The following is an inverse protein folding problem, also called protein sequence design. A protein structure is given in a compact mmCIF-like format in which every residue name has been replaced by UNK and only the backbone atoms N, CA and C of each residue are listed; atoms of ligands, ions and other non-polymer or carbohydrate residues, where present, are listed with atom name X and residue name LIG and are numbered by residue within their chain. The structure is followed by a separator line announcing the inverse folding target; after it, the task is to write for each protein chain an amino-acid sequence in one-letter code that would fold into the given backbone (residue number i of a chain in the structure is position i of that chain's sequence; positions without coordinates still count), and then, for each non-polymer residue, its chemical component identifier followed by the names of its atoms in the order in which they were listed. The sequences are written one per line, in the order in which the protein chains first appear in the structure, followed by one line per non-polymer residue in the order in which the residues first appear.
data_IF_500743583234
#
_entry.id   IF_500743583234
#
_cell.length_a   1.000
_cell.length_b   1.000
_cell.length_c   1.000
_cell.angle_alpha   90.00
_cell.angle_beta   90.00
_cell.angle_gamma   90.00
#
_symmetry.space_group_name_H-M   'P 1'
#
loop_
_entity.id
_entity.type
_entity.pdbx_description
1 polymer ?
#
# COMPACT_ATOMS: atom_id res chain seq x y z
N UNK A 1 -1.07 4.11 1.16
CA UNK A 1 -2.41 3.60 0.00
C UNK A 1 -3.15 3.98 1.44
N UNK A 2 -3.03 3.17 2.64
CA UNK A 2 -3.88 3.87 4.08
C UNK A 2 -4.58 5.11 4.32
N UNK A 3 -3.47 6.02 3.75
CA UNK A 3 -3.34 7.67 4.13
C UNK A 3 -4.38 7.84 2.97
N UNK A 4 -4.61 7.34 1.64
CA UNK A 4 -5.16 8.29 0.61
C UNK A 4 -6.57 8.13 0.98
N UNK A 5 -7.25 6.47 1.71
CA UNK A 5 -8.24 6.07 1.73
C UNK A 5 -9.01 7.00 2.89
N UNK A 6 -8.07 6.74 4.32
CA UNK A 6 -8.65 7.68 5.19
C UNK A 6 -8.89 9.25 5.16
N UNK A 7 -7.51 10.00 4.51
CA UNK A 7 -7.66 11.07 4.11
C UNK A 7 -8.72 11.67 3.81
N UNK A 8 -9.83 10.92 2.63
CA UNK A 8 -11.02 11.31 2.39
C UNK A 8 -12.05 11.46 3.33
N UNK A 9 -11.56 10.33 4.58
CA UNK A 9 -13.41 10.09 5.63
C UNK A 9 -12.51 11.33 6.48
N UNK A 10 -11.29 11.41 6.53
CA UNK A 10 -10.98 12.85 7.68
C UNK A 10 -11.30 14.30 7.43
N UNK A 11 -11.26 14.34 5.88
CA UNK A 11 -11.73 15.57 5.21
C UNK A 11 -13.27 15.54 4.97
N UNK A 12 -13.80 14.70 5.10
CA UNK A 12 -15.44 14.50 5.05
C UNK A 12 -15.96 14.74 6.39
N UNK A 13 -15.20 15.17 7.46
CA UNK A 13 -15.91 15.22 8.91
C UNK A 13 -16.60 17.23 8.98
N UNK A 14 -17.61 16.94 9.07
CA UNK A 14 -18.16 18.44 9.91
C UNK A 14 -17.30 18.97 11.13
N UNK A 15 -16.68 20.22 10.69
CA UNK A 15 -15.90 20.72 11.95
C UNK A 15 -17.15 21.27 12.91
N UNK A 16 -18.18 21.14 12.84
CA UNK A 16 -18.92 21.75 13.36
C UNK A 16 -19.22 20.50 15.12
N UNK A 17 -19.08 19.06 14.83
CA UNK A 17 -19.06 18.57 15.66
C UNK A 17 -17.91 18.35 16.80
N UNK A 18 -16.73 19.06 16.12
CA UNK A 18 -15.41 18.98 16.69
C UNK A 18 -15.45 20.85 17.94
N UNK A 19 -16.24 21.35 16.98
CA UNK A 19 -16.18 22.98 17.73
C UNK A 19 -18.10 22.93 18.76
N UNK A 20 -18.91 21.72 18.54
CA UNK A 20 -19.64 21.88 19.51
C UNK A 20 -19.41 20.81 21.03
N UNK A 21 -18.14 19.69 20.73
CA UNK A 21 -18.02 19.22 21.61
C UNK A 21 -16.86 20.35 22.45
N UNK A 22 -15.81 20.85 22.09
CA UNK A 22 -15.26 21.79 22.87
C UNK A 22 -16.02 22.97 23.62
N UNK A 23 -17.51 23.49 22.71
CA UNK A 23 -17.73 24.51 23.41
C UNK A 23 -18.98 23.85 24.78
N UNK A 24 -19.05 22.04 24.81
CA UNK A 24 -19.26 21.55 26.16
C UNK A 24 -18.37 21.05 26.96
N UNK A 25 -17.00 21.77 27.04
CA UNK A 25 -16.10 21.91 27.58
C UNK A 25 -14.55 20.61 27.23
N UNK A 26 -15.00 19.87 26.60
CA UNK A 26 -14.55 18.58 25.96
C UNK A 26 -12.80 19.24 25.64
N UNK A 27 -11.89 18.86 26.40
CA UNK A 27 -10.39 19.15 25.79
C UNK A 27 -10.05 18.55 24.53
N UNK A 28 -9.26 19.10 23.72
CA UNK A 28 -8.62 18.41 22.44
C UNK A 28 -8.33 16.76 22.11
N UNK A 29 -7.49 16.41 23.31
CA UNK A 29 -7.87 14.58 22.95
C UNK A 29 -9.44 14.10 23.21
N UNK A 30 -9.86 14.67 23.82
CA UNK A 30 -11.65 13.98 24.77
C UNK A 30 -12.15 14.22 23.09
N UNK A 31 -12.47 15.03 22.61
CA UNK A 31 -12.75 15.64 21.31
C UNK A 31 -12.35 14.56 20.59
N UNK A 32 -10.87 13.93 20.41
CA UNK A 32 -10.37 13.43 19.21
C UNK A 32 -10.75 12.00 19.43
N UNK A 33 -11.23 11.72 20.65
CA UNK A 33 -11.07 9.64 21.21
C UNK A 33 -12.64 9.58 21.09
N UNK A 34 -13.54 11.11 21.92
CA UNK A 34 -14.59 10.73 21.71
C UNK A 34 -15.52 11.16 20.16
N UNK A 35 -14.97 12.00 19.50
CA UNK A 35 -15.90 12.46 18.49
C UNK A 35 -15.17 11.80 17.16
N UNK A 36 -14.04 12.46 17.07
CA UNK A 36 -13.76 12.26 15.61
C UNK A 36 -12.94 11.05 15.38
N UNK A 37 -12.21 10.40 16.54
CA UNK A 37 -12.23 8.81 15.97
C UNK A 37 -13.19 7.76 15.71
N UNK A 38 -14.07 7.97 17.00
CA UNK A 38 -15.52 6.53 16.03
C UNK A 38 -16.01 7.09 14.64
N UNK A 39 -16.32 8.60 14.46
CA UNK A 39 -16.66 9.04 13.60
C UNK A 39 -15.77 8.40 12.07
N UNK A 40 -14.51 8.50 11.95
CA UNK A 40 -13.58 7.79 11.39
C UNK A 40 -13.35 6.44 11.34
N UNK A 41 -13.59 5.75 12.54
CA UNK A 41 -12.61 4.42 12.79
C UNK A 41 -13.59 3.30 11.79
N UNK A 42 -14.67 3.52 11.10
CA UNK A 42 -15.05 2.49 9.83
C UNK A 42 -14.16 2.17 9.04
N UNK A 43 -13.85 3.77 8.52
CA UNK A 43 -13.01 3.80 7.63
C UNK A 43 -11.49 3.60 7.62
N UNK A 44 -10.92 3.77 8.70
CA UNK A 44 -9.92 3.21 9.35
C UNK A 44 -9.51 2.16 9.08
N UNK A 45 -10.68 1.38 9.98
CA UNK A 45 -10.98 -0.03 9.53
C UNK A 45 -10.78 -0.80 7.82
N UNK A 46 -11.95 -0.44 7.44
CA UNK A 46 -11.87 -0.71 6.06
C UNK A 46 -10.68 -0.57 4.90
N UNK A 47 -9.78 0.83 5.23
CA UNK A 47 -8.14 0.88 4.91
C UNK A 47 -7.26 -0.36 5.45
N UNK A 48 -7.20 -0.35 6.59
CA UNK A 48 -6.25 -1.82 7.36
C UNK A 48 -6.80 -2.74 6.58
N UNK A 49 -8.12 -3.11 6.77
CA UNK A 49 -8.71 -4.61 6.09
C UNK A 49 -7.89 -4.51 4.44
N UNK A 50 -8.07 -3.83 3.59
CA UNK A 50 -8.06 -3.64 2.28
C UNK A 50 -6.59 -3.64 2.22
N UNK A 51 -5.47 -2.88 3.41
CA UNK A 51 -3.97 -3.24 3.13
C UNK A 51 -3.43 -4.19 3.43
N UNK A 52 -4.63 -5.15 4.46
CA UNK A 52 -4.11 -6.50 4.89
C UNK A 52 -3.92 -7.14 3.32
N UNK A 53 -5.16 -7.23 3.31
CA UNK A 53 -5.39 -8.13 1.96
C UNK A 53 -4.46 -8.10 1.27
N UNK A 54 -3.85 -6.47 0.61
CA UNK A 54 -2.96 -6.65 -0.15
C UNK A 54 -1.52 -6.89 0.58
N UNK A 55 -1.30 -7.04 1.47
CA UNK A 55 -0.28 -7.59 1.81
C UNK A 55 -0.20 -8.92 2.03
N UNK A 56 -1.27 -9.85 2.22
CA UNK A 56 -1.12 -11.42 1.93
C UNK A 56 -0.87 -11.60 0.65
N UNK A 57 -1.58 -10.88 -0.32
CA UNK A 57 -1.34 -10.96 -1.67
C UNK A 57 0.13 -10.61 -2.49
N UNK A 58 0.84 -9.64 -1.47
CA UNK A 58 2.06 -9.49 -1.94
C UNK A 58 3.05 -10.40 -2.69
N UNK A 59 3.35 -10.55 -3.62
CA UNK A 59 4.75 -11.64 -4.28
C UNK A 59 6.14 -10.91 -4.30
N UNK A 60 6.29 -9.73 -4.96
CA UNK A 60 7.41 -9.31 -5.69
C UNK A 60 8.25 -9.29 -4.62
N UNK A 61 8.07 -8.75 -3.24
CA UNK A 61 8.81 -8.19 -2.09
C UNK A 61 9.43 -9.57 -1.55
N UNK A 62 8.73 -10.28 -1.07
CA UNK A 62 8.82 -11.36 -0.34
C UNK A 62 9.53 -12.55 -1.22
N UNK A 63 8.67 -12.56 -2.72
CA UNK A 63 10.54 -13.32 -3.57
C UNK A 63 11.29 -13.45 -3.35
N UNK A 64 11.73 -11.93 -3.69
CA UNK A 64 13.54 -11.66 -3.91
C UNK A 64 13.98 -11.27 -2.76
N UNK A 65 13.19 -11.24 -1.36
CA UNK A 65 13.96 -10.44 -0.02
C UNK A 65 13.79 -11.81 0.43
N UNK A 66 12.98 -12.32 0.87
CA UNK A 66 12.29 -13.20 1.67
C UNK A 66 12.96 -14.47 1.35
N UNK A 67 12.76 -14.87 0.08
CA UNK A 67 13.31 -16.34 -0.53
C UNK A 67 14.70 -16.55 -0.17
N UNK A 68 15.89 -16.05 -0.15
CA UNK A 68 16.92 -15.95 -0.23
C UNK A 68 17.04 -16.47 1.82
N UNK A 69 16.73 -15.98 2.33
CA UNK A 69 16.56 -15.77 3.80
C UNK A 69 15.67 -17.01 4.34
N UNK A 70 15.32 -17.80 3.32
CA UNK A 70 14.19 -19.01 3.52
C UNK A 70 13.30 -18.49 4.67
N UNK A 71 12.38 -17.35 4.26
CA UNK A 71 11.02 -17.23 4.46
C UNK A 71 10.11 -17.09 3.71
N UNK A 72 9.50 -17.84 3.86
CA UNK A 72 8.41 -18.34 2.54
C UNK A 72 6.72 -17.51 2.52
N UNK A 73 6.23 -16.61 1.81
CA UNK A 73 4.59 -16.30 2.62
C UNK A 73 3.76 -17.22 1.33
N UNK A 74 2.65 -17.49 1.58
CA UNK A 74 1.57 -18.16 0.82
C UNK A 74 1.64 -18.11 -0.47
N UNK A 75 2.12 -17.08 -1.26
CA UNK A 75 2.33 -16.67 -2.77
C UNK A 75 3.52 -17.25 -3.80
N UNK A 76 4.19 -17.06 -2.39
CA UNK A 76 6.05 -17.75 -2.80
C UNK A 76 5.64 -19.07 -2.53
N UNK A 77 5.16 -19.80 -2.04
CA UNK A 77 4.82 -21.14 -1.36
C UNK A 77 4.37 -21.72 -2.72
N UNK A 78 2.62 -21.15 -2.82
CA UNK A 78 2.29 -21.70 -4.43
C UNK A 78 3.01 -21.16 -5.40
N UNK A 79 3.91 -20.31 -5.78
CA UNK A 79 5.09 -20.75 -6.96
C UNK A 79 5.52 -21.76 -6.83
N UNK A 80 6.43 -21.63 -5.26
CA UNK A 80 7.79 -22.83 -5.03
C UNK A 80 6.70 -24.58 -5.47
N UNK A 81 5.46 -24.64 -5.24
CA UNK A 81 4.77 -25.75 -5.24
C UNK A 81 4.77 -25.92 -6.93
N UNK A 82 4.08 -25.00 -7.59
CA UNK A 82 4.49 -25.20 -9.39
C UNK A 82 5.75 -25.26 -9.90
N UNK A 83 6.63 -24.23 -9.36
CA UNK A 83 7.64 -24.04 -10.33
C UNK A 83 8.89 -24.86 -9.95
N UNK A 84 9.03 -25.22 -8.86
CA UNK A 84 10.43 -25.94 -8.35
C UNK A 84 10.38 -27.26 -7.41
N UNK A 85 9.03 -28.18 -7.72
CA UNK A 85 9.18 -29.55 -7.29
C UNK A 85 8.80 -30.44 -9.05
N UNK A 86 9.31 -31.03 -9.08
CA UNK A 86 9.75 -32.09 -9.89
C UNK A 86 8.94 -33.73 -9.11
N UNK A 87 7.66 -34.25 -9.69
CA UNK A 87 6.83 -33.15 -10.32
C UNK A 87 5.80 -32.14 -9.45
N UNK A 88 5.80 -31.63 -10.45
CA UNK A 88 5.32 -30.16 -9.41
C UNK A 88 4.05 -30.61 -8.91
N UNK A 89 3.71 -29.95 -7.72
CA UNK A 89 2.95 -30.17 -6.84
C UNK A 89 1.48 -29.36 -6.64
N UNK A 90 0.60 -29.41 -7.84
CA UNK A 90 -0.58 -28.88 -7.84
C UNK A 90 -1.29 -28.84 -6.82
N UNK A 91 -1.84 -29.79 -6.24
CA UNK A 91 -2.83 -30.29 -5.40
C UNK A 91 -2.00 -29.50 -3.73
N UNK A 92 -1.12 -29.01 -3.94
CA UNK A 92 -0.74 -27.97 -2.70
C UNK A 92 -0.85 -26.97 -3.07
N UNK A 93 -0.62 -26.30 -4.25
CA UNK A 93 -0.93 -24.92 -4.48
C UNK A 93 -2.55 -24.46 -4.92
N UNK A 94 -2.72 -25.38 -5.39
CA UNK A 94 -4.32 -25.03 -5.42
C UNK A 94 -4.93 -25.19 -3.98
N UNK A 95 -4.48 -25.89 -2.97
CA UNK A 95 -4.86 -25.60 -1.71
C UNK A 95 -4.86 -24.76 -0.55
N UNK A 96 -3.72 -24.14 -1.28
CA UNK A 96 -3.07 -23.02 -0.58
C UNK A 96 -3.85 -21.80 -1.42
N UNK A 97 -3.98 -21.56 -2.78
CA UNK A 97 -4.90 -20.67 -3.36
C UNK A 97 -6.17 -20.76 -2.53
N UNK A 98 -6.40 -21.92 -3.08
CA UNK A 98 -8.07 -21.86 -2.16
C UNK A 98 -8.38 -21.13 -1.16
N UNK A 99 -7.07 -21.27 0.13
CA UNK A 99 -6.97 -21.28 1.46
C UNK A 99 -6.89 -19.42 1.50
N UNK A 100 -5.94 -18.82 0.71
CA UNK A 100 -6.26 -17.43 0.66
C UNK A 100 -7.17 -16.75 0.20
N UNK A 101 -8.13 -17.43 -0.73
CA UNK A 101 -9.46 -17.20 -1.35
C UNK A 101 -10.34 -17.42 -0.08
N UNK A 102 -10.30 -18.04 0.31
CA UNK A 102 -10.97 -18.34 1.45
C UNK A 102 -11.11 -17.00 2.80
N UNK A 103 -9.35 -16.75 3.33
CA UNK A 103 -9.45 -15.92 3.69
C UNK A 103 -9.50 -14.29 3.18
N UNK A 104 -9.23 -14.36 2.31
CA UNK A 104 -9.73 -12.92 1.45
C UNK A 104 -11.50 -12.65 1.32
N UNK A 105 -11.78 -13.31 1.20
CA UNK A 105 -13.75 -13.52 1.29
C UNK A 105 -13.87 -13.35 2.77
N UNK A 106 -13.61 -14.22 3.66
CA UNK A 106 -13.95 -13.70 5.28
C UNK A 106 -13.81 -12.78 5.79
N UNK A 107 -12.25 -11.58 5.46
CA UNK A 107 -12.11 -10.25 5.52
C UNK A 107 -12.92 -9.63 4.69
N UNK A 108 -12.93 -9.26 3.86
CA UNK A 108 -14.15 -8.58 3.35
C UNK A 108 -15.30 -8.86 3.61
N UNK A 109 -16.17 -9.97 4.24
CA UNK A 109 -17.10 -10.30 4.46
C UNK A 109 -17.43 -9.42 5.68
N UNK A 110 -16.33 -9.24 6.44
CA UNK A 110 -16.47 -8.82 7.91
C UNK A 110 -15.86 -7.30 7.88
N UNK A 111 -15.71 -6.82 6.50
CA UNK A 111 -15.74 -5.70 6.95
C UNK A 111 -16.45 -5.35 6.16
N UNK A 112 -17.43 -6.05 5.37
CA UNK A 112 -18.81 -5.16 4.75
C UNK A 112 -19.62 -5.66 5.92
N UNK A 113 -19.90 -6.20 6.43
CA UNK A 113 -20.64 -6.68 8.06
C UNK A 113 -20.43 -5.28 9.23
N UNK A 114 -19.16 -4.80 9.32
CA UNK A 114 -19.05 -3.43 9.91
C UNK A 114 -19.19 -2.62 9.61
N UNK A 115 -18.97 -2.27 7.96
CA UNK A 115 -19.19 -0.69 6.99
C UNK A 115 -20.98 -0.61 6.73
N UNK A 116 -21.71 -1.95 6.85
CA UNK A 116 -22.76 -1.76 6.08
C UNK A 116 -23.89 -1.35 6.91
N UNK A 117 -23.91 -0.98 8.12
CA UNK A 117 -24.84 -0.48 9.11
C UNK A 117 -24.77 1.40 9.06
N UNK A 118 -23.18 1.56 8.55
CA UNK A 118 -23.10 3.27 9.26
C UNK A 118 -22.59 3.69 7.89
N UNK A 119 -23.80 3.93 7.30
CA UNK A 119 -23.40 5.02 5.83
C UNK A 119 -23.60 6.74 6.59
N UNK A 120 -22.71 6.96 7.18
CA UNK A 120 -22.62 8.65 7.79
C UNK A 120 -22.79 8.99 6.72
N UNK A 121 -23.50 9.35 6.16
CA UNK A 121 -24.78 10.22 5.18
C UNK A 121 -24.24 11.52 5.99
N UNK A 122 -22.93 12.55 6.01
CA UNK A 122 -23.72 13.96 6.09
C UNK A 122 -25.10 14.53 5.98
N UNK A 123 -26.26 14.94 6.38
CA UNK A 123 -27.23 15.38 5.98
C UNK A 123 -27.29 16.31 5.91
N UNK A 124 -26.29 17.63 5.57
CA UNK A 124 -25.90 18.58 5.19
C UNK A 124 -25.48 18.88 3.90
N UNK A 125 -26.11 18.65 2.89
CA UNK A 125 -26.02 19.17 1.67
C UNK A 125 -25.37 20.88 1.59
N UNK A 126 -25.19 21.08 2.13
CA UNK A 126 -24.80 22.68 2.54
C UNK A 126 -22.99 22.14 2.63
N UNK A 127 -22.16 23.02 1.26
CA UNK A 127 -21.01 23.22 1.07
C UNK A 127 -19.94 22.82 2.31
N UNK A 128 -19.21 21.72 2.01
CA UNK A 128 -18.30 21.52 3.06
C UNK A 128 -17.01 22.51 2.63
N UNK A 129 -17.00 23.37 3.77
CA UNK A 129 -15.44 23.89 3.55
C UNK A 129 -14.18 23.22 4.64
N UNK A 130 -13.29 22.48 3.82
CA UNK A 130 -12.49 21.78 4.84
C UNK A 130 -11.56 23.21 5.64
N UNK A 131 -11.38 23.24 6.46
CA UNK A 131 -10.43 24.20 7.56
C UNK A 131 -9.31 23.90 7.25
N UNK A 132 -8.83 24.36 6.39
CA UNK A 132 -7.31 24.40 5.71
C UNK A 132 -6.14 24.73 6.95
N UNK A 133 -5.89 24.14 7.77
CA UNK A 133 -4.64 24.37 8.61
C UNK A 133 -3.40 24.81 8.00
N UNK A 134 -3.51 26.33 8.28
CA UNK A 134 -1.96 26.87 7.77
C UNK A 134 -0.50 26.50 8.11
N UNK A 135 -0.16 25.65 7.91
CA UNK A 135 0.87 25.28 8.39
C UNK A 135 2.67 26.34 8.07
N UNK A 136 2.13 27.45 8.06
CA UNK A 136 2.78 28.56 7.97
C UNK A 136 4.48 28.49 7.30
N UNK A 137 5.06 27.87 8.88
CA UNK A 137 6.68 27.90 8.27
C UNK A 137 7.07 26.41 8.22
N UNK A 138 6.09 25.36 8.88
CA UNK A 138 6.43 24.10 8.39
C UNK A 138 5.80 23.58 7.08
N UNK A 139 5.11 24.57 6.37
CA UNK A 139 4.94 24.46 4.71
C UNK A 139 6.22 23.58 3.92
N UNK A 140 7.26 24.38 4.39
CA UNK A 140 8.88 24.49 3.91
C UNK A 140 9.67 23.28 3.83
N UNK A 141 9.41 22.79 5.61
CA UNK A 141 10.23 21.26 5.43
C UNK A 141 9.27 19.81 5.32
N UNK A 142 8.02 19.99 5.47
CA UNK A 142 7.00 19.23 5.03
C UNK A 142 6.95 19.10 3.46
N UNK A 143 7.23 19.84 2.45
CA UNK A 143 7.00 20.06 0.98
C UNK A 143 8.44 19.15 0.95
N UNK A 144 9.60 19.16 1.45
CA UNK A 144 10.89 19.15 0.85
C UNK A 144 11.21 17.57 1.63
N UNK A 145 10.47 16.91 2.66
CA UNK A 145 10.51 16.08 3.10
C UNK A 145 9.24 14.79 1.95
N UNK A 146 8.55 15.59 1.35
CA UNK A 146 8.07 14.77 1.01
C UNK A 146 8.32 15.04 -0.34
N UNK A 147 8.87 15.57 -0.60
CA UNK A 147 9.33 16.20 -2.36
C UNK A 147 10.77 15.25 -2.51
N UNK A 148 11.52 15.05 -1.39
CA UNK A 148 12.63 14.53 -1.12
C UNK A 148 12.26 12.47 -1.48
N UNK A 149 10.79 11.82 -0.73
CA UNK A 149 10.49 11.12 -0.43
C UNK A 149 9.78 10.46 -2.01
N UNK A 150 9.42 11.71 -2.96
CA UNK A 150 9.33 11.03 -3.96
C UNK A 150 10.43 10.88 -4.65
N UNK A 151 10.91 11.50 -5.09
CA UNK A 151 12.31 11.52 -5.56
C UNK A 151 12.95 10.58 -5.36
N UNK A 152 13.55 9.82 -4.10
CA UNK A 152 13.90 8.42 -3.96
C UNK A 152 13.58 7.41 -4.16
N UNK A 153 12.24 7.53 -4.15
CA UNK A 153 10.84 6.62 -4.29
C UNK A 153 10.91 6.38 -6.17
N UNK A 154 11.05 7.55 -6.66
CA UNK A 154 11.35 7.50 -7.96
C UNK A 154 12.35 7.16 -8.81
N UNK A 155 13.75 7.82 -8.31
CA UNK A 155 15.03 8.09 -9.13
C UNK A 155 15.54 7.02 -8.41
N UNK A 156 15.90 6.03 -6.74
CA UNK A 156 16.56 4.68 -6.96
C UNK A 156 15.77 3.87 -7.62
N UNK A 157 14.81 3.62 -7.91
CA UNK A 157 14.30 1.74 -8.63
C UNK A 157 14.67 2.09 -10.12
N UNK A 158 14.24 3.55 -10.61
CA UNK A 158 14.61 3.93 -12.35
C UNK A 158 15.97 3.53 -12.59
N UNK A 159 16.70 4.39 -11.90
CA UNK A 159 18.07 4.12 -11.56
C UNK A 159 18.86 3.33 -11.52
N UNK A 160 18.66 2.26 -10.26
CA UNK A 160 18.45 0.53 -10.36
C UNK A 160 18.30 -0.25 -11.95
N UNK A 161 17.25 -0.01 -11.99
CA UNK A 161 16.76 -0.31 -13.46
C UNK A 161 17.51 0.14 -14.67
N UNK A 162 17.90 1.10 -14.51
CA UNK A 162 18.95 2.05 -15.94
C UNK A 162 20.38 1.05 -15.42
N UNK A 163 20.68 1.34 -14.56
CA UNK A 163 21.89 0.60 -14.55
C UNK A 163 21.76 -0.88 -14.31
N UNK A 164 21.08 -1.77 -13.96
CA UNK A 164 21.21 -3.22 -14.63
C UNK A 164 21.00 -3.18 -15.99
N UNK A 165 20.24 -2.47 -16.08
CA UNK A 165 20.22 -2.91 -18.21
C UNK A 165 21.05 -2.67 -18.94
N UNK A 166 22.34 -1.98 -18.08
CA UNK A 166 23.60 -1.78 -18.59
C UNK A 166 24.71 -2.55 -17.82
N UNK A 167 24.44 -3.59 -17.20
CA UNK A 167 25.20 -4.47 -16.75
C UNK A 167 25.23 -5.61 -17.39
N UNK A 168 26.56 -6.70 -17.74
CA UNK A 168 26.33 -7.53 -18.27
C UNK A 168 26.35 -8.97 -17.87
N UNK A 169 25.93 -8.55 -16.20
CA UNK A 169 26.07 -9.36 -15.37
C UNK A 169 25.74 -8.87 -13.97
N UNK A 170 24.18 -9.59 -14.08
CA UNK A 170 23.26 -8.85 -12.91
C UNK A 170 24.06 -9.10 -10.94
N UNK A 171 24.41 -8.08 -10.50
CA UNK A 171 24.58 -8.03 -9.16
C UNK A 171 26.61 -7.86 -9.39
N UNK A 172 27.28 -7.46 -9.87
CA UNK A 172 28.50 -7.07 -10.09
C UNK A 172 28.72 -5.54 -10.89
N UNK A 173 28.75 -4.62 -9.77
CA UNK A 173 28.85 -3.16 -10.01
C UNK A 173 30.43 -2.94 -10.11
N UNK A 174 30.42 -3.14 -11.60
CA UNK A 174 31.98 -2.85 -11.71
C UNK A 174 31.64 -2.10 -12.89
N UNK A 175 32.45 -0.67 -13.26
CA UNK A 175 32.58 -0.03 -14.36
C UNK A 175 32.76 -0.47 -16.16
N UNK A 176 33.38 -1.54 -15.53
CA UNK A 176 33.75 -2.58 -16.64
C UNK A 176 33.13 -3.05 -17.39
N UNK A 177 32.15 -3.25 -16.66
CA UNK A 177 30.73 -4.70 -17.10
C UNK A 177 30.01 -4.02 -17.54
N UNK A 178 29.90 -2.54 -18.10
CA UNK A 178 28.88 -1.29 -18.68
C UNK A 178 28.55 -1.78 -20.22
N UNK A 179 27.80 -2.48 -20.65
CA UNK A 179 27.45 -3.22 -22.04
C UNK A 179 26.20 -2.92 -22.73
N UNK A 180 26.22 -2.43 -23.90
CA UNK A 180 24.68 -1.99 -24.67
C UNK A 180 24.39 -3.45 -25.25
N UNK A 181 24.73 -4.77 -24.71
CA UNK A 181 25.05 -5.82 -25.39
C UNK A 181 23.52 -6.23 -25.35
N UNK A 182 22.76 -6.41 -24.20
CA UNK A 182 20.73 -6.84 -23.84
C UNK A 182 20.17 -5.93 -25.15
N UNK A 183 20.80 -4.74 -25.08
CA UNK A 183 19.95 -4.09 -25.99
C UNK A 183 19.86 -4.58 -28.06
N UNK A 184 21.37 -4.95 -27.67
CA UNK A 184 21.21 -4.98 -29.33
C UNK A 184 20.40 -6.77 -29.52
N UNK A 185 20.97 -7.33 -28.43
CA UNK A 185 20.34 -8.84 -28.79
C UNK A 185 18.72 -8.75 -28.32
N UNK A 186 18.37 -7.86 -28.12
CA UNK A 186 16.33 -7.50 -28.20
C UNK A 186 15.98 -6.74 -29.23
N UNK A 187 16.95 -6.20 -29.82
CA UNK A 187 16.84 -5.71 -31.06
C UNK A 187 16.75 -6.84 -32.54
N UNK A 188 17.96 -7.44 -31.91
CA UNK A 188 18.73 -8.34 -33.24
C UNK A 188 17.60 -9.55 -33.12
N UNK A 189 17.14 -9.67 -32.21
CA UNK A 189 16.48 -11.35 -32.55
C UNK A 189 14.95 -11.07 -32.54
N UNK A 190 14.47 -10.21 -32.73
CA UNK A 190 13.32 -9.83 -32.77
C UNK A 190 12.61 -9.65 -34.96
N UNK A 191 13.94 -10.47 -35.55
CA UNK A 191 13.52 -10.30 -37.03
C UNK A 191 13.92 -11.55 -37.34
N UNK A 192 13.35 -12.59 -36.90
CA UNK A 192 13.37 -13.53 -37.51
C UNK A 192 11.65 -14.53 -37.26
#
# INVERSE_FOLDING_TARGET
FIFLLTYGAFRGLDPALEDSARTCGAGIIETLVRVTFPLVAPAILGAFILSFIQGIEAFEVPVLIGTPAGIYVFTNEIYRAIAFFEPSRYGLATALGISIVFLTFALVYIQWRIQGERQYFTITGKGYNPRIVRLRVWRWPAFLLGALYILLAVILPVGQLLLSSLQSDVGVYTLKNITLSHYYHAFADQVV
#
